data_IF_255744855842
#
_entry.id   IF_255744855842
#
_cell.length_a   1.000
_cell.length_b   1.000
_cell.length_c   1.000
_cell.angle_alpha   90.00
_cell.angle_beta   90.00
_cell.angle_gamma   90.00
#
_symmetry.space_group_name_H-M   'P 1'
#
loop_
_entity.id
_entity.type
_entity.pdbx_description
1 polymer ?
#
# COMPACT_ATOMS: atom_id res chain seq x y z
N UNK A 1 -11.47 -0.59 13.68
CA UNK A 1 -10.84 0.52 14.42
C UNK A 1 -9.21 0.40 13.45
N UNK A 2 -8.54 1.47 13.20
CA UNK A 2 -7.21 1.58 12.31
C UNK A 2 -6.10 1.35 13.12
N UNK A 3 -5.49 0.11 13.18
CA UNK A 3 -4.32 0.35 14.12
C UNK A 3 -3.20 -0.03 13.74
N UNK A 4 -2.67 1.42 13.99
CA UNK A 4 -1.49 1.93 13.51
C UNK A 4 -0.44 2.77 14.49
N UNK A 5 0.93 1.65 14.38
CA UNK A 5 2.21 1.86 15.32
C UNK A 5 2.80 3.17 14.74
N UNK A 6 3.08 2.59 13.06
CA UNK A 6 4.29 3.67 12.38
C UNK A 6 3.20 3.86 11.42
N UNK A 7 3.41 5.00 11.17
CA UNK A 7 2.69 5.58 9.70
C UNK A 7 3.64 5.09 8.92
N UNK A 8 2.92 5.02 7.25
CA UNK A 8 3.96 4.94 5.95
C UNK A 8 4.84 6.00 6.08
N UNK A 9 5.90 5.86 5.24
CA UNK A 9 7.04 6.85 5.11
C UNK A 9 6.48 7.78 3.82
N UNK A 10 6.00 8.84 3.55
CA UNK A 10 5.14 10.00 2.98
C UNK A 10 3.52 9.73 3.05
N UNK A 11 3.17 9.35 4.33
CA UNK A 11 1.74 10.04 4.96
C UNK A 11 1.70 11.38 4.88
N UNK A 12 2.38 11.78 5.85
CA UNK A 12 2.74 13.18 5.84
C UNK A 12 3.13 13.89 5.62
N UNK A 13 2.91 14.78 4.23
CA UNK A 13 4.12 15.47 3.30
C UNK A 13 4.04 16.92 4.08
N UNK A 14 4.54 17.02 5.22
CA UNK A 14 4.90 17.95 5.66
C UNK A 14 6.13 18.85 6.29
N UNK A 15 6.77 19.13 5.25
CA UNK A 15 8.14 19.66 5.53
C UNK A 15 8.22 20.68 6.68
N UNK A 16 8.32 21.48 7.69
CA UNK A 16 8.69 22.01 8.55
C UNK A 16 10.38 21.92 8.48
N UNK A 17 10.75 23.57 8.52
CA UNK A 17 12.16 23.79 8.70
C UNK A 17 12.34 23.65 10.63
N UNK A 18 13.70 22.46 10.87
CA UNK A 18 14.04 22.29 12.05
C UNK A 18 14.90 22.34 12.63
N UNK A 19 14.71 22.94 13.86
CA UNK A 19 15.74 23.56 14.80
C UNK A 19 16.81 22.60 15.47
N UNK A 20 17.98 23.16 15.61
CA UNK A 20 19.24 22.25 16.21
C UNK A 20 18.72 21.74 17.73
N UNK A 21 17.68 22.48 18.05
CA UNK A 21 17.25 22.42 20.05
C UNK A 21 15.89 21.07 19.40
N UNK A 22 15.25 20.83 18.37
CA UNK A 22 14.53 20.64 18.05
C UNK A 22 15.20 18.65 18.06
N UNK A 23 16.24 18.73 17.12
CA UNK A 23 17.07 18.01 16.95
C UNK A 23 17.40 16.91 18.07
N UNK A 24 17.75 17.76 18.59
CA UNK A 24 18.77 17.96 19.89
C UNK A 24 18.07 16.67 21.00
N UNK A 25 16.52 17.30 21.03
CA UNK A 25 15.47 17.08 21.89
C UNK A 25 14.64 15.38 21.29
N UNK A 26 14.76 15.40 19.88
CA UNK A 26 13.94 14.37 19.32
C UNK A 26 15.40 12.91 19.52
N UNK A 27 16.76 13.27 19.67
CA UNK A 27 18.05 12.25 19.97
C UNK A 27 17.49 12.00 20.84
N UNK A 28 17.61 12.77 22.01
CA UNK A 28 17.15 12.01 23.19
C UNK A 28 16.24 11.39 23.89
N UNK A 29 14.85 11.81 22.93
CA UNK A 29 13.58 10.97 23.73
C UNK A 29 13.81 9.66 22.32
N UNK A 30 14.73 9.63 21.78
CA UNK A 30 14.71 8.44 20.10
C UNK A 30 13.58 8.78 20.09
N UNK A 31 12.75 9.86 19.45
CA UNK A 31 11.62 10.40 18.70
C UNK A 31 12.06 9.92 16.92
N UNK A 32 10.97 9.13 16.72
CA UNK A 32 10.65 9.08 14.90
C UNK A 32 10.43 10.28 14.14
N UNK A 33 11.69 10.46 13.12
CA UNK A 33 11.27 11.93 12.52
C UNK A 33 11.26 11.27 11.46
N UNK A 34 10.72 12.14 10.29
CA UNK A 34 10.96 11.90 8.98
C UNK A 34 11.26 13.22 8.42
N UNK A 35 11.93 12.54 6.79
CA UNK A 35 12.41 14.09 5.97
C UNK A 35 12.57 13.75 4.64
N UNK A 36 12.89 14.05 3.94
CA UNK A 36 13.56 13.94 2.23
C UNK A 36 14.73 13.74 2.24
N UNK A 37 14.80 12.72 1.36
CA UNK A 37 16.86 12.33 1.10
C UNK A 37 16.59 13.81 -0.38
N UNK A 38 17.38 14.09 0.28
CA UNK A 38 18.07 15.09 -1.42
C UNK A 38 18.89 14.51 -2.32
N UNK A 39 19.77 13.69 -1.64
CA UNK A 39 21.13 13.40 -2.46
C UNK A 39 21.18 11.60 -1.96
N UNK A 40 22.07 11.14 -2.70
CA UNK A 40 22.80 9.85 -2.88
C UNK A 40 24.06 9.97 -3.00
N UNK A 41 25.29 9.83 -1.95
CA UNK A 41 26.38 10.30 -2.49
C UNK A 41 27.14 8.73 -2.96
N UNK A 42 28.19 8.86 -3.58
CA UNK A 42 29.05 7.54 -4.07
C UNK A 42 29.69 6.58 -2.89
N UNK A 43 29.21 6.39 -2.12
CA UNK A 43 29.11 5.56 -0.63
C UNK A 43 28.16 5.55 -0.20
N UNK A 44 26.81 5.58 -1.32
CA UNK A 44 25.58 5.39 -1.00
C UNK A 44 24.55 5.50 0.01
N UNK A 45 24.94 6.88 1.00
CA UNK A 45 24.63 7.66 2.23
C UNK A 45 23.91 8.14 1.51
N UNK A 46 22.76 8.54 2.21
CA UNK A 46 21.40 9.06 2.41
C UNK A 46 21.85 10.52 2.92
N UNK A 47 21.59 11.51 1.83
CA UNK A 47 21.45 13.05 2.86
C UNK A 47 20.37 13.83 2.81
N UNK A 48 19.92 14.41 4.28
CA UNK A 48 18.81 15.05 4.42
C UNK A 48 18.97 16.39 4.65
N UNK A 49 18.11 16.96 3.83
CA UNK A 49 18.17 18.78 4.78
C UNK A 49 17.17 18.88 5.28
N UNK A 50 17.26 19.71 6.23
CA UNK A 50 16.18 19.80 7.37
C UNK A 50 15.94 21.89 7.28
N UNK A 51 16.24 22.21 6.53
CA UNK A 51 16.09 23.69 6.16
C UNK A 51 17.14 24.26 7.20
N UNK A 52 16.98 26.18 7.31
CA UNK A 52 18.25 26.67 8.21
C UNK A 52 19.57 26.00 8.06
N UNK A 53 19.94 25.38 7.03
CA UNK A 53 21.49 25.15 6.76
C UNK A 53 21.87 24.00 7.75
N UNK A 54 20.87 22.98 8.05
CA UNK A 54 20.93 21.79 8.98
C UNK A 54 20.88 20.42 8.41
N UNK A 55 21.28 19.93 8.36
CA UNK A 55 21.89 18.63 7.33
C UNK A 55 21.91 17.62 8.23
N UNK A 56 21.53 16.29 7.70
CA UNK A 56 21.75 14.51 8.26
C UNK A 56 21.86 14.19 7.30
N UNK A 57 22.88 12.79 7.95
CA UNK A 57 23.58 11.70 7.00
C UNK A 57 22.67 10.48 7.65
N UNK A 58 22.17 9.31 6.72
CA UNK A 58 22.15 8.25 7.35
C UNK A 58 23.23 7.36 6.40
N UNK A 59 24.05 6.95 7.16
CA UNK A 59 25.28 6.05 6.84
C UNK A 59 24.67 4.68 5.82
N UNK A 60 25.54 4.23 4.94
CA UNK A 60 24.59 3.16 3.87
C UNK A 60 24.12 1.87 5.08
N UNK A 61 25.07 1.93 6.18
CA UNK A 61 24.34 1.01 6.99
C UNK A 61 23.49 1.08 8.13
N UNK A 62 23.06 2.16 7.98
CA UNK A 62 22.31 2.63 8.81
C UNK A 62 20.50 2.81 7.38
N UNK A 63 20.48 2.18 6.87
CA UNK A 63 19.38 2.92 5.82
C UNK A 63 18.78 1.69 5.55
N UNK A 64 18.69 -0.08 6.07
CA UNK A 64 18.05 -1.06 5.77
C UNK A 64 18.22 -1.71 6.93
N UNK A 65 17.34 -2.08 7.60
CA UNK A 65 16.90 -3.43 8.95
C UNK A 65 16.91 -4.78 7.98
N UNK A 66 16.32 -4.83 6.61
CA UNK A 66 16.24 -6.30 6.24
C UNK A 66 16.22 -5.92 4.35
N UNK A 67 16.43 -6.83 3.77
CA UNK A 67 16.92 -6.89 2.17
C UNK A 67 18.86 -6.43 2.53
N UNK A 68 19.41 -6.59 3.10
CA UNK A 68 20.87 -6.26 3.23
C UNK A 68 21.60 -7.44 2.37
N UNK A 69 22.52 -7.60 2.22
CA UNK A 69 23.65 -8.55 1.31
C UNK A 69 24.46 -9.13 2.84
N UNK A 70 25.17 -10.37 2.64
CA UNK A 70 25.90 -10.85 3.50
C UNK A 70 27.13 -10.24 4.36
N UNK A 71 27.10 -8.82 4.01
CA UNK A 71 28.37 -7.86 4.83
C UNK A 71 27.44 -6.74 5.86
N UNK A 72 26.00 -7.07 5.94
CA UNK A 72 25.13 -5.95 6.16
C UNK A 72 24.75 -4.97 5.67
N UNK A 73 25.07 -4.67 4.18
CA UNK A 73 24.31 -3.73 3.66
C UNK A 73 23.35 -3.76 2.98
N UNK A 74 22.70 -2.85 2.71
CA UNK A 74 21.86 -2.48 1.81
C UNK A 74 22.50 -2.22 0.30
N UNK A 75 21.92 -3.05 -0.98
CA UNK A 75 22.21 -3.13 -1.91
C UNK A 75 21.81 -1.37 -2.79
N UNK A 76 23.48 -1.29 -3.41
CA UNK A 76 23.02 0.45 -4.21
C UNK A 76 21.45 0.63 -4.44
N UNK A 77 21.27 0.04 -5.19
CA UNK A 77 19.68 0.45 -6.25
C UNK A 77 18.81 0.31 -4.72
N UNK A 78 18.53 0.09 -3.69
CA UNK A 78 17.63 0.26 -2.78
C UNK A 78 18.20 1.59 -1.96
N UNK A 79 19.25 2.09 -1.90
CA UNK A 79 20.21 3.89 -1.15
C UNK A 79 19.19 4.49 -2.65
N UNK A 80 19.60 4.16 -3.99
CA UNK A 80 19.27 5.55 -4.68
C UNK A 80 18.08 5.42 -4.97
N UNK A 81 17.07 4.46 -4.82
CA UNK A 81 15.58 4.43 -4.96
C UNK A 81 14.95 5.24 -3.54
N UNK A 82 15.69 5.76 -2.81
CA UNK A 82 15.26 6.59 -2.21
C UNK A 82 15.68 8.06 -2.15
N UNK A 83 15.89 8.49 -3.21
CA UNK A 83 16.34 9.94 -3.10
C UNK A 83 14.91 10.43 -3.61
N UNK A 84 14.62 11.92 -2.98
CA UNK A 84 13.39 12.26 -3.58
C UNK A 84 11.90 11.29 -3.15
N UNK A 85 12.29 10.38 -1.94
CA UNK A 85 11.53 9.68 -1.31
C UNK A 85 11.79 10.22 0.38
N UNK A 86 10.33 10.46 1.08
CA UNK A 86 10.14 10.28 2.80
C UNK A 86 10.94 9.29 2.78
N UNK A 87 11.31 9.60 4.24
CA UNK A 87 12.42 8.29 5.04
C UNK A 87 12.00 8.55 6.18
N UNK A 88 11.53 7.35 7.09
CA UNK A 88 11.57 7.37 8.67
C UNK A 88 12.91 7.47 9.35
N UNK A 89 13.45 7.97 10.47
CA UNK A 89 14.63 7.73 10.88
C UNK A 89 14.51 7.98 12.45
N UNK A 90 15.63 7.84 13.20
CA UNK A 90 15.96 8.68 14.63
C UNK A 90 17.44 9.37 14.09
N UNK A 91 17.50 10.15 15.04
CA UNK A 91 18.98 10.78 15.40
C UNK A 91 19.75 10.10 16.29
N UNK A 92 20.65 9.79 15.68
CA UNK A 92 21.47 8.72 16.68
C UNK A 92 22.68 9.46 17.55
N UNK A 93 23.19 10.85 16.52
CA UNK A 93 24.12 11.28 16.86
C UNK A 93 24.88 12.76 16.48
N UNK A 94 25.58 13.39 16.38
CA UNK A 94 26.20 14.87 16.04
C UNK A 94 27.81 14.75 15.21
N UNK A 95 28.00 15.16 14.23
CA UNK A 95 29.48 14.73 13.90
C UNK A 95 30.00 16.22 14.36
N UNK A 96 31.54 16.08 14.12
CA UNK A 96 32.18 17.10 14.76
C UNK A 96 32.24 18.39 13.98
N UNK A 97 31.16 18.04 12.55
CA UNK A 97 30.93 19.49 11.80
C UNK A 97 29.10 19.64 11.91
N UNK A 98 28.85 19.44 13.03
CA UNK A 98 27.38 19.69 12.97
C UNK A 98 26.56 19.11 12.17
N UNK A 99 26.96 17.85 11.74
CA UNK A 99 26.01 16.95 11.02
C UNK A 99 25.11 16.48 11.60
N UNK A 100 24.42 15.71 11.76
CA UNK A 100 23.31 14.70 11.89
C UNK A 100 23.39 13.23 11.95
N UNK A 101 23.88 12.63 12.48
CA UNK A 101 24.17 10.96 12.12
C UNK A 101 22.71 10.62 12.37
N UNK A 102 22.00 9.95 11.17
CA UNK A 102 20.59 9.50 11.01
C UNK A 102 20.60 7.84 11.31
N UNK A 103 19.64 7.08 11.59
CA UNK A 103 19.46 5.89 11.37
C UNK A 103 17.83 5.86 10.98
N UNK A 104 17.67 4.76 9.64
CA UNK A 104 16.17 4.41 9.44
C UNK A 104 16.20 3.02 9.65
N UNK A 105 17.76 2.36 9.62
CA UNK A 105 17.63 1.18 10.39
C UNK A 105 17.00 0.83 11.52
N UNK A 106 17.52 1.76 12.79
CA UNK A 106 16.63 1.34 14.09
C UNK A 106 14.99 1.29 13.72
N UNK A 107 14.16 2.43 13.30
CA UNK A 107 13.12 2.35 13.03
C UNK A 107 13.08 1.35 12.48
N UNK A 108 13.58 0.46 11.24
CA UNK A 108 12.64 -0.38 10.77
C UNK A 108 13.25 -1.72 11.79
N UNK A 109 13.77 -2.11 12.65
CA UNK A 109 14.28 -2.62 13.74
C UNK A 109 12.69 -2.79 14.60
N UNK A 110 12.28 -1.93 14.91
CA UNK A 110 11.26 -1.47 15.81
C UNK A 110 9.56 -1.83 14.95
N UNK A 111 9.74 -1.66 13.77
CA UNK A 111 8.53 -1.89 12.59
C UNK A 111 8.51 -3.55 12.73
N UNK A 112 9.74 -4.28 13.01
CA UNK A 112 9.47 -5.29 12.90
C UNK A 112 9.33 -6.21 14.38
N UNK A 113 9.80 -5.50 15.11
CA UNK A 113 9.22 -6.09 17.20
C UNK A 113 7.83 -5.72 16.36
N UNK A 114 7.34 -4.46 16.43
CA UNK A 114 5.65 -4.25 16.22
C UNK A 114 4.80 -5.45 15.35
N UNK A 115 5.48 -5.76 14.04
CA UNK A 115 5.23 -7.11 13.10
C UNK A 115 5.10 -8.57 13.66
N UNK A 116 6.35 -8.64 14.54
CA UNK A 116 6.27 -9.87 15.41
C UNK A 116 5.31 -10.27 16.48
N UNK A 117 5.11 -8.69 16.81
CA UNK A 117 4.37 -8.97 18.74
C UNK A 117 3.37 -8.53 18.84
N UNK A 118 2.69 -7.97 17.90
CA UNK A 118 1.49 -6.60 18.10
C UNK A 118 0.92 -7.10 16.69
N UNK A 119 1.20 -6.91 15.71
CA UNK A 119 0.03 -6.83 14.10
C UNK A 119 -0.38 -8.19 14.39
N UNK A 120 -1.81 -7.86 13.98
CA UNK A 120 -2.33 -9.82 13.82
C UNK A 120 -3.54 -9.11 12.14
N UNK A 121 -3.80 -10.71 12.15
CA UNK A 121 -4.91 -10.86 11.20
C UNK A 121 -6.20 -10.08 11.58
N UNK A 122 -6.77 -9.63 10.40
CA UNK A 122 -7.76 -8.62 10.52
C UNK A 122 -7.67 -7.03 11.09
N UNK A 123 -6.67 -6.93 11.29
CA UNK A 123 -6.49 -5.63 11.72
C UNK A 123 -6.35 -4.84 10.30
N UNK A 124 -6.47 -2.86 10.25
CA UNK A 124 -6.34 -2.49 9.42
C UNK A 124 -5.74 -1.52 9.88
N UNK A 125 -4.60 -1.28 8.33
CA UNK A 125 -3.50 -0.73 8.81
C UNK A 125 -3.71 0.45 7.41
N UNK A 126 -2.91 1.72 8.14
CA UNK A 126 -2.78 2.54 6.44
C UNK A 126 -1.21 1.90 6.03
N UNK A 127 -1.82 2.10 4.46
CA UNK A 127 -0.66 1.79 3.61
C UNK A 127 -0.55 2.59 2.47
N UNK A 128 0.63 3.10 1.93
CA UNK A 128 1.01 3.90 0.73
C UNK A 128 1.09 2.35 -0.40
N UNK A 129 0.99 2.81 -1.99
CA UNK A 129 1.42 1.48 -2.64
C UNK A 129 2.74 2.06 -3.44
N UNK A 130 3.88 1.19 -2.98
CA UNK A 130 5.28 1.42 -3.66
C UNK A 130 5.66 1.03 -4.66
N UNK A 131 4.86 0.02 -5.10
CA UNK A 131 5.39 -0.77 -6.17
C UNK A 131 3.76 -1.31 -6.92
N UNK A 132 3.93 -1.44 -8.40
CA UNK A 132 2.86 -2.60 -8.66
C UNK A 132 3.71 -3.51 -9.58
N UNK A 133 2.91 -4.79 -10.01
CA UNK A 133 3.47 -5.62 -10.33
C UNK A 133 1.94 -6.39 -10.98
N UNK A 134 2.11 -7.40 -11.80
CA UNK A 134 1.20 -8.27 -12.55
C UNK A 134 0.08 -9.19 -12.03
N UNK A 135 0.81 -8.93 -10.61
CA UNK A 135 0.22 -10.32 -9.49
C UNK A 135 0.40 -9.71 -8.30
N UNK A 136 0.27 -8.59 -8.32
CA UNK A 136 -0.32 -7.95 -7.19
C UNK A 136 0.26 -6.44 -6.93
N UNK A 137 0.37 -5.52 -5.52
CA UNK A 137 0.77 -4.21 -4.98
C UNK A 137 1.94 -4.53 -4.12
N UNK A 138 2.78 -3.91 -4.31
CA UNK A 138 3.64 -3.76 -2.71
C UNK A 138 3.43 -2.48 -2.33
N UNK A 139 3.09 -2.95 -0.71
CA UNK A 139 2.39 -1.73 0.06
C UNK A 139 2.98 -1.58 1.41
N UNK A 140 4.06 -0.33 1.76
CA UNK A 140 4.55 -0.08 2.58
C UNK A 140 3.77 0.51 4.25
N UNK A 141 3.49 -0.05 4.54
CA UNK A 141 2.22 0.27 6.17
C UNK A 141 2.72 0.49 7.53
N UNK A 142 4.14 0.99 7.06
CA UNK A 142 4.91 1.81 8.47
C UNK A 142 6.65 1.25 8.63
N UNK A 143 7.07 2.65 9.30
CA UNK A 143 8.53 2.18 9.43
C UNK A 143 9.47 1.23 8.76
N UNK A 144 8.65 1.30 7.06
CA UNK A 144 9.62 0.47 5.71
C UNK A 144 9.17 -1.04 5.78
N UNK A 145 8.22 -1.18 6.72
CA UNK A 145 7.52 -2.57 6.52
C UNK A 145 6.76 -2.50 5.12
N UNK A 146 6.42 -3.64 4.60
CA UNK A 146 5.95 -3.63 2.81
C UNK A 146 5.36 -5.31 2.66
N UNK A 147 4.16 -4.88 2.59
CA UNK A 147 3.00 -5.96 2.59
C UNK A 147 2.86 -6.32 1.05
N UNK A 148 2.68 -7.55 0.47
CA UNK A 148 1.99 -7.71 -0.28
C UNK A 148 0.61 -7.94 -0.48
N UNK A 149 -0.44 -7.24 -1.40
CA UNK A 149 -1.62 -7.51 -1.48
C UNK A 149 -1.68 -8.21 -3.22
N UNK A 150 -2.25 -9.15 -3.15
CA UNK A 150 -2.18 -9.92 -3.86
C UNK A 150 -3.64 -9.42 -5.02
N UNK A 151 -3.44 -9.75 -6.30
CA UNK A 151 -4.30 -9.10 -7.22
C UNK A 151 -5.82 -9.66 -6.43
N UNK A 152 -6.22 -10.69 -6.77
CA UNK A 152 -7.42 -11.67 -5.96
C UNK A 152 -8.30 -10.97 -4.55
N UNK A 153 -7.07 -10.26 -4.12
CA UNK A 153 -7.14 -9.56 -2.97
C UNK A 153 -7.51 -8.29 -2.55
N UNK A 154 -7.78 -7.58 -4.25
CA UNK A 154 -8.10 -6.14 -4.96
C UNK A 154 -9.31 -6.06 -4.47
N UNK A 155 -10.08 -6.84 -5.15
CA UNK A 155 -11.80 -6.64 -5.42
C UNK A 155 -12.26 -8.42 -6.06
N UNK A 156 -13.70 -8.38 -5.40
CA UNK A 156 -14.24 -9.57 -6.08
C UNK A 156 -14.57 -9.46 -7.38
N UNK A 157 -14.61 -8.46 -8.33
CA UNK A 157 -14.78 -8.53 -9.61
C UNK A 157 -12.97 -8.54 -10.18
N UNK A 158 -12.97 -9.32 -10.82
CA UNK A 158 -11.36 -10.14 -11.39
C UNK A 158 -10.92 -8.74 -12.20
N UNK A 159 -10.03 -8.28 -12.22
CA UNK A 159 -9.13 -7.72 -12.95
C UNK A 159 -8.33 -8.12 -13.51
N UNK A 160 -7.78 -7.54 -14.81
CA UNK A 160 -6.77 -8.35 -15.71
C UNK A 160 -4.80 -7.97 -14.98
N UNK A 161 -5.16 -6.22 -13.99
CA UNK A 161 -3.97 -5.54 -13.62
C UNK A 161 -4.26 -4.85 -12.66
N UNK A 162 -3.45 -4.86 -11.56
CA UNK A 162 -4.09 -4.20 -10.47
C UNK A 162 -3.99 -2.67 -10.48
N UNK A 163 -3.44 -2.26 -11.80
CA UNK A 163 -3.67 -1.05 -12.11
C UNK A 163 -4.89 -0.31 -12.16
N UNK A 164 -5.88 -0.93 -12.95
CA UNK A 164 -7.27 -0.64 -12.79
C UNK A 164 -8.56 0.00 -10.92
N UNK A 165 -7.23 -0.61 -10.48
CA UNK A 165 -7.65 -0.12 -8.87
C UNK A 165 -6.52 0.80 -8.31
N UNK A 166 -5.79 0.30 -8.25
CA UNK A 166 -4.49 1.12 -7.61
C UNK A 166 -3.41 2.03 -8.11
N UNK A 167 -2.88 2.62 -7.53
CA UNK A 167 -2.10 3.45 -8.55
C UNK A 167 -0.58 3.98 -7.51
N UNK A 168 0.60 3.62 -8.06
CA UNK A 168 2.33 4.25 -7.08
C UNK A 168 1.82 5.44 -6.60
N UNK A 169 1.87 5.55 -5.24
CA UNK A 169 1.82 6.67 -4.47
C UNK A 169 0.23 6.85 -3.66
N UNK A 170 -0.64 5.99 -4.35
CA UNK A 170 -2.14 5.82 -3.77
C UNK A 170 -1.86 5.67 -1.98
N UNK A 171 -2.76 6.51 -1.27
CA UNK A 171 -2.70 6.06 0.35
C UNK A 171 -4.11 5.72 0.47
N UNK A 172 -3.76 4.63 1.31
CA UNK A 172 -5.40 3.97 1.43
C UNK A 172 -5.35 3.09 2.85
N UNK A 173 -6.30 2.25 3.22
CA UNK A 173 -6.55 1.23 4.53
C UNK A 173 -6.24 0.34 3.47
N UNK A 174 -5.77 -0.90 4.44
CA UNK A 174 -5.61 -1.62 3.83
C UNK A 174 -5.71 -3.39 5.35
N UNK A 175 -6.24 -3.83 4.80
CA UNK A 175 -6.59 -5.29 5.72
C UNK A 175 -5.29 -5.84 5.97
N UNK A 176 -4.79 -6.78 6.72
CA UNK A 176 -4.05 -7.58 7.27
C UNK A 176 -4.64 -9.25 7.12
N UNK A 177 -4.51 -9.90 6.13
CA UNK A 177 -4.82 -10.63 5.54
C UNK A 177 -4.31 -12.04 6.21
N UNK A 178 -2.92 -12.08 6.74
CA UNK A 178 -1.79 -13.04 7.30
C UNK A 178 -0.77 -12.84 7.32
N UNK A 179 0.13 -12.88 8.19
CA UNK A 179 1.39 -13.17 8.40
C UNK A 179 2.28 -14.03 9.04
N UNK A 180 3.27 -14.27 7.85
CA UNK A 180 4.29 -15.00 8.04
C UNK A 180 5.53 -14.86 9.32
N UNK A 181 5.48 -14.45 10.39
CA UNK A 181 6.42 -14.36 11.57
C UNK A 181 7.86 -14.80 11.04
N UNK A 182 7.70 -16.05 10.83
CA UNK A 182 9.19 -16.35 10.44
C UNK A 182 10.04 -15.86 9.05
N UNK A 183 9.42 -15.82 7.82
CA UNK A 183 9.96 -14.69 6.90
C UNK A 183 9.55 -13.20 6.50
N UNK A 184 8.81 -12.63 7.55
CA UNK A 184 9.15 -11.49 7.84
C UNK A 184 7.93 -11.22 6.82
N UNK A 185 6.83 -11.85 5.99
CA UNK A 185 5.92 -12.16 5.10
C UNK A 185 4.91 -11.40 5.57
N UNK A 186 3.71 -10.47 5.00
CA UNK A 186 2.84 -9.87 5.21
C UNK A 186 1.59 -10.06 3.87
N UNK A 187 1.03 -10.13 4.37
CA UNK A 187 0.06 -10.39 2.81
C UNK A 187 -1.30 -9.76 3.30
N UNK A 188 -1.81 -8.87 2.73
CA UNK A 188 -2.61 -7.62 2.86
C UNK A 188 -3.78 -8.29 1.62
N UNK A 189 -5.06 -7.57 2.09
CA UNK A 189 -6.17 -7.55 1.47
C UNK A 189 -7.27 -6.23 1.60
N UNK A 190 -7.73 -5.99 0.73
CA UNK A 190 -8.12 -5.11 0.34
C UNK A 190 -10.06 -4.52 0.17
N UNK A 191 -10.17 -6.19 -0.66
CA UNK A 191 -11.36 -6.24 -0.98
C UNK A 191 -12.69 -6.45 0.48
N UNK A 192 -12.34 -6.76 1.52
CA UNK A 192 -13.07 -6.71 2.49
C UNK A 192 -13.48 -5.51 3.45
N UNK A 193 -12.65 -4.58 3.06
CA UNK A 193 -13.14 -2.77 3.35
C UNK A 193 -13.64 -1.95 2.34
N UNK A 194 -14.03 -2.71 1.05
CA UNK A 194 -15.07 -2.22 -0.13
C UNK A 194 -16.70 -2.65 0.38
N UNK A 195 -16.84 -3.33 1.26
CA UNK A 195 -17.91 -3.28 1.68
C UNK A 195 -18.49 -5.24 1.38
N UNK A 196 -19.34 -5.89 1.40
CA UNK A 196 -19.79 -6.66 2.15
C UNK A 196 -20.71 -6.85 0.63
N UNK A 197 -21.37 -7.97 -0.07
CA UNK A 197 -22.13 -8.31 -1.23
C UNK A 197 -23.43 -7.78 -0.65
N UNK A 198 -24.09 -8.08 0.47
CA UNK A 198 -25.12 -7.05 0.76
C UNK A 198 -25.13 -5.48 0.74
N UNK A 199 -24.23 -5.45 1.43
CA UNK A 199 -23.98 -3.82 2.05
C UNK A 199 -23.69 -2.81 0.40
N UNK A 200 -23.52 -3.92 -0.93
CA UNK A 200 -23.18 -3.07 -1.98
C UNK A 200 -24.36 -3.54 -2.82
N UNK A 201 -24.97 -4.56 -2.96
CA UNK A 201 -26.07 -4.92 -3.04
C UNK A 201 -27.20 -4.01 -2.73
N UNK A 202 -27.75 -3.50 -1.47
CA UNK A 202 -28.23 -2.67 -1.47
C UNK A 202 -28.82 -1.30 -1.66
N UNK A 203 -27.41 -1.04 -2.98
CA UNK A 203 -27.33 0.00 -3.83
C UNK A 203 -28.45 0.59 -5.19
N UNK A 204 -28.81 -0.76 -5.03
CA UNK A 204 -29.45 -1.53 -6.61
C UNK A 204 -31.13 -2.14 -5.99
N UNK A 205 -31.44 -1.85 -7.56
CA UNK A 205 -32.75 -1.80 -7.43
C UNK A 205 -33.72 -2.70 -8.47
N UNK A 206 -34.08 -3.60 -8.34
CA UNK A 206 -34.52 -4.99 -9.64
C UNK A 206 -35.38 -3.90 -10.45
N UNK A 207 -35.06 -4.08 -11.76
CA UNK A 207 -36.18 -3.08 -12.78
C UNK A 207 -35.59 -1.79 -12.65
N UNK A 208 -33.97 -1.44 -12.56
CA UNK A 208 -33.67 -0.32 -12.74
C UNK A 208 -32.35 -0.62 -13.95
N UNK A 209 -32.21 0.54 -14.76
CA UNK A 209 -31.01 0.39 -15.93
C UNK A 209 -30.16 1.12 -15.09
N UNK A 210 -28.82 0.46 -15.67
CA UNK A 210 -27.32 0.91 -14.29
C UNK A 210 -26.40 1.11 -15.47
N UNK A 211 -25.03 1.77 -15.15
CA UNK A 211 -23.88 1.18 -16.10
C UNK A 211 -23.33 -0.07 -15.17
N UNK A 212 -22.12 -0.79 -15.97
CA UNK A 212 -21.88 -1.73 -15.61
C UNK A 212 -19.84 -2.04 -16.43
N UNK A 213 -19.14 -2.82 -16.20
CA UNK A 213 -18.21 -3.19 -16.45
C UNK A 213 -17.70 -4.38 -16.66
N UNK A 214 -17.76 -4.31 -18.21
CA UNK A 214 -17.64 -6.08 -18.50
C UNK A 214 -16.29 -6.80 -18.04
N UNK A 215 -16.13 -7.55 -17.14
CA UNK A 215 -15.07 -8.38 -16.54
C UNK A 215 -14.44 -9.82 -17.20
N UNK A 216 -15.61 -10.18 -17.37
CA UNK A 216 -15.25 -11.74 -17.88
C UNK A 216 -16.18 -12.09 -18.92
N UNK A 217 -15.74 -12.80 -19.87
CA UNK A 217 -16.75 -13.16 -21.53
C UNK A 217 -16.51 -14.76 -20.82
N UNK A 218 -17.49 -15.65 -20.81
CA UNK A 218 -17.52 -16.98 -21.04
C UNK A 218 -18.27 -17.63 -21.89
N UNK A 219 -17.59 -17.74 -23.33
CA UNK A 219 -18.78 -17.94 -24.22
C UNK A 219 -19.10 -19.68 -24.50
N UNK A 220 -18.19 -20.46 -23.79
CA UNK A 220 -18.41 -21.81 -23.36
C UNK A 220 -20.12 -21.77 -22.26
N UNK A 221 -19.74 -20.98 -21.31
CA UNK A 221 -20.74 -20.57 -20.27
C UNK A 221 -21.66 -20.29 -20.53
N UNK A 222 -22.05 -19.11 -21.40
CA UNK A 222 -23.00 -18.42 -22.25
C UNK A 222 -23.11 -17.70 -21.08
N UNK A 223 -22.15 -16.86 -20.89
CA UNK A 223 -22.34 -16.08 -19.17
C UNK A 223 -21.13 -14.47 -19.70
N UNK A 224 -21.51 -12.97 -19.21
CA UNK A 224 -20.77 -12.60 -19.01
C UNK A 224 -21.11 -11.60 -17.88
N UNK A 225 -19.90 -11.51 -16.78
CA UNK A 225 -19.69 -11.03 -15.91
C UNK A 225 -19.32 -9.67 -15.96
N UNK A 226 -19.67 -8.58 -15.37
CA UNK A 226 -20.27 -7.79 -15.67
C UNK A 226 -20.27 -7.24 -14.25
N UNK A 227 -19.06 -6.13 -13.81
CA UNK A 227 -18.94 -5.42 -12.36
C UNK A 227 -20.03 -4.04 -12.21
N UNK A 228 -20.91 -3.97 -11.27
CA UNK A 228 -21.57 -2.73 -10.74
C UNK A 228 -21.29 -2.32 -9.92
N UNK A 229 -20.12 -2.91 -8.84
CA UNK A 229 -19.34 -2.19 -8.24
C UNK A 229 -18.13 -3.11 -7.74
N UNK A 230 -16.79 -2.66 -7.54
CA UNK A 230 -15.66 -3.45 -7.26
C UNK A 230 -15.86 -5.05 -6.41
N UNK A 231 -17.12 -4.91 -5.66
CA UNK A 231 -17.38 -6.02 -4.95
C UNK A 231 -18.80 -6.58 -5.09
N UNK A 232 -19.44 -6.24 -6.36
CA UNK A 232 -20.82 -6.61 -6.54
C UNK A 232 -20.84 -6.83 -8.37
N UNK A 233 -20.89 -8.39 -8.36
CA UNK A 233 -20.74 -8.41 -10.09
C UNK A 233 -21.68 -9.19 -10.17
N UNK A 234 -22.83 -9.26 -11.23
CA UNK A 234 -23.83 -9.44 -12.01
C UNK A 234 -23.45 -10.19 -12.98
N UNK A 235 -24.33 -11.55 -13.51
CA UNK A 235 -24.35 -12.39 -15.11
C UNK A 235 -25.41 -12.21 -15.62
N UNK A 236 -25.11 -11.83 -17.04
CA UNK A 236 -25.75 -11.55 -18.61
C UNK A 236 -25.64 -12.36 -18.93
N UNK A 237 -26.71 -13.58 -20.30
CA UNK A 237 -26.18 -13.71 -20.87
C UNK A 237 -24.94 -13.54 -21.89
N UNK A 238 -24.25 -14.05 -22.66
CA UNK A 238 -23.56 -14.41 -23.86
C UNK A 238 -23.95 -13.09 -24.77
N UNK A 239 -23.75 -12.50 -25.08
CA UNK A 239 -23.91 -11.44 -26.35
C UNK A 239 -22.27 -11.15 -27.09
N UNK A 240 -21.98 -11.46 -28.33
CA UNK A 240 -21.19 -11.39 -29.43
C UNK A 240 -20.64 -9.96 -29.37
N UNK A 241 -19.77 -9.59 -29.57
CA UNK A 241 -19.21 -8.46 -29.82
C UNK A 241 -19.02 -7.57 -28.21
N UNK A 242 -19.25 -7.95 -27.52
CA UNK A 242 -18.83 -7.50 -25.88
C UNK A 242 -17.40 -8.35 -25.29
N UNK A 243 -16.56 -6.77 -25.11
CA UNK A 243 -15.30 -7.46 -24.47
C UNK A 243 -15.26 -6.81 -23.20
N UNK A 244 -13.46 -7.27 -22.51
CA UNK A 244 -13.20 -6.66 -21.06
C UNK A 244 -12.70 -5.47 -21.15
N UNK A 245 -13.05 -4.76 -20.18
CA UNK A 245 -13.27 -3.23 -19.86
C UNK A 245 -14.69 -2.54 -20.44
N UNK A 246 -15.46 -3.21 -21.37
CA UNK A 246 -15.97 -2.59 -22.07
C UNK A 246 -17.48 -2.12 -20.82
N UNK A 247 -17.85 -0.41 -21.06
CA UNK A 247 -18.66 0.30 -20.19
C UNK A 247 -20.35 -0.27 -21.14
N UNK A 248 -21.39 -0.60 -20.48
CA UNK A 248 -22.23 -1.40 -20.76
C UNK A 248 -23.33 -0.81 -19.69
N UNK A 249 -24.59 -0.63 -20.24
CA UNK A 249 -25.94 -0.81 -19.75
C UNK A 249 -26.43 -2.14 -19.93
N UNK A 250 -27.03 -2.09 -18.53
CA UNK A 250 -27.34 -3.45 -17.95
C UNK A 250 -28.91 -3.31 -16.91
N UNK A 251 -29.54 -3.51 -17.60
CA UNK A 251 -31.10 -3.96 -16.75
C UNK A 251 -30.85 -5.28 -15.73
N UNK A 252 -31.05 -4.62 -14.50
CA UNK A 252 -31.05 -5.68 -13.19
C UNK A 252 -32.66 -6.08 -13.48
N UNK A 253 -32.81 -7.59 -13.97
CA UNK A 253 -33.43 -8.27 -14.03
C UNK A 253 -34.46 -9.47 -12.45
N UNK A 254 -33.10 -9.34 -11.72
CA UNK A 254 -33.50 -10.11 -10.31
C UNK A 254 -31.62 -9.50 -9.35
N UNK A 255 -32.07 -9.60 -8.07
CA UNK A 255 -31.00 -9.24 -6.91
C UNK A 255 -31.63 -10.87 -6.19
N UNK A 256 -30.90 -11.89 -6.14
CA UNK A 256 -30.88 -13.01 -4.97
C UNK A 256 -29.99 -13.15 -4.11
N UNK A 257 -29.99 -12.42 -2.79
CA UNK A 257 -29.35 -12.63 -1.41
C UNK A 257 -28.87 -13.80 -1.09
N UNK A 258 -29.84 -14.70 -0.94
CA UNK A 258 -29.37 -15.85 -0.37
C UNK A 258 -28.13 -16.62 -1.23
N UNK A 259 -28.01 -16.65 -2.73
CA UNK A 259 -27.41 -16.84 -3.76
C UNK A 259 -25.93 -15.62 -3.83
N UNK A 260 -26.16 -15.29 -3.34
CA UNK A 260 -25.49 -13.68 -3.55
C UNK A 260 -25.11 -13.72 -5.17
N UNK A 261 -26.24 -13.69 -6.13
CA UNK A 261 -26.05 -13.37 -7.47
C UNK A 261 -27.34 -12.39 -7.87
N UNK A 262 -26.51 -11.66 -9.08
CA UNK A 262 -26.93 -10.58 -9.47
C UNK A 262 -27.46 -11.30 -10.98
N UNK A 263 -29.10 -10.83 -11.23
CA UNK A 263 -29.10 -11.87 -13.56
C UNK A 263 -29.49 -9.72 -13.45
N UNK A 264 -28.29 -9.77 -14.83
CA UNK A 264 -28.66 -8.87 -15.55
C UNK A 264 -29.12 -9.18 -17.23
N UNK A 265 -29.13 -8.05 -17.48
CA UNK A 265 -29.44 -7.91 -19.40
C UNK A 265 -28.97 -6.89 -19.84
N UNK A 266 -27.58 -6.91 -21.06
CA UNK A 266 -27.54 -6.22 -21.28
C UNK A 266 -28.29 -5.15 -22.42
N UNK A 267 -28.68 -3.92 -21.98
CA UNK A 267 -29.37 -3.20 -23.12
C UNK A 267 -29.03 -2.22 -24.14
#
# INVERSE_FOLDING_TARGET
>A
MIYQRFNPEGWEENFTPMSKDYLNKAMEAGTIMQGVVRKCDSNYNLHIDFGNNITGIIPREEVEAINVDETGFPKPNICMSKVNQYVQFKVKDVDERDKYILSRKDVGKEALKWVKNELEKGQIVKGIVKSIRPYGVFVEIGGGIVGLLHIEDISVARIKSPQERLKIGQKANFMVKSIDRGNNRILLTYKELLGTWEENAKNFEEGSTVKGIVRETEKAKNGIFIELTPNLVGLAEYKEGIEYGQNVNVYIKKIIPEKKKVKLVIV
#
